data_IF_723799880862
#
_entry.id   IF_723799880862
#
_cell.length_a   1.000
_cell.length_b   1.000
_cell.length_c   1.000
_cell.angle_alpha   90.00
_cell.angle_beta   90.00
_cell.angle_gamma   90.00
#
_symmetry.space_group_name_H-M   'P 1'
#
loop_
_entity.id
_entity.type
_entity.pdbx_description
1 polymer ?
#
# COMPACT_ATOMS: atom_id res chain seq x y z
N UNK A 1 8.48 -11.21 -6.53
CA UNK A 1 7.99 -10.22 -5.73
C UNK A 1 8.82 -9.14 -5.33
N UNK A 2 9.96 -8.91 -4.55
CA UNK A 2 10.33 -8.28 -3.86
C UNK A 2 11.48 -7.36 -4.75
N UNK A 3 12.08 -7.97 -5.77
CA UNK A 3 12.64 -7.17 -6.69
C UNK A 3 11.68 -6.19 -7.25
N UNK A 4 10.48 -6.55 -8.25
CA UNK A 4 9.39 -5.57 -8.57
C UNK A 4 9.19 -4.44 -7.99
N UNK A 5 8.60 -4.97 -6.20
CA UNK A 5 8.20 -3.95 -5.35
C UNK A 5 9.35 -2.67 -5.61
N UNK A 6 10.49 -3.05 -5.15
CA UNK A 6 11.95 -2.27 -4.88
C UNK A 6 11.74 -1.56 -5.91
N UNK A 7 11.89 -1.91 -7.39
CA UNK A 7 11.85 -1.01 -8.61
C UNK A 7 10.54 -0.15 -8.56
N UNK A 8 9.66 -0.53 -8.34
CA UNK A 8 8.39 0.78 -8.14
C UNK A 8 8.70 1.35 -7.70
N UNK A 9 8.39 0.99 -6.26
CA UNK A 9 8.79 2.22 -4.78
C UNK A 9 10.16 2.82 -5.76
N UNK A 10 11.28 2.55 -6.07
CA UNK A 10 12.24 4.16 -6.52
C UNK A 10 11.10 4.96 -7.72
N UNK A 11 10.56 4.38 -8.17
CA UNK A 11 10.36 4.99 -9.66
C UNK A 11 9.07 5.65 -8.89
N UNK A 12 8.29 5.13 -8.28
CA UNK A 12 7.05 6.41 -7.28
C UNK A 12 8.08 7.69 -7.12
N UNK A 13 8.76 7.60 -6.22
CA UNK A 13 9.44 8.46 -6.09
C UNK A 13 9.70 9.77 -6.84
N UNK A 14 10.04 9.28 -7.58
CA UNK A 14 10.61 10.30 -8.90
C UNK A 14 9.48 10.64 -9.85
N UNK A 15 8.51 9.63 -10.10
CA UNK A 15 7.97 9.38 -11.61
C UNK A 15 6.48 9.55 -11.58
N UNK A 16 6.08 9.00 -10.49
CA UNK A 16 4.67 9.76 -9.62
C UNK A 16 3.96 8.36 -10.76
N UNK A 17 4.89 7.45 -11.33
CA UNK A 17 3.32 6.50 -12.16
C UNK A 17 3.95 4.85 -11.67
N UNK A 18 3.24 4.13 -11.98
CA UNK A 18 3.57 2.25 -11.42
C UNK A 18 3.75 1.60 -12.91
N UNK A 19 4.27 0.49 -13.50
CA UNK A 19 4.48 0.06 -14.37
C UNK A 19 4.69 -1.09 -14.25
N UNK A 20 3.64 -1.94 -13.20
CA UNK A 20 4.35 -3.45 -12.71
C UNK A 20 4.38 -4.46 -14.00
N UNK A 21 3.46 -4.13 -15.26
CA UNK A 21 3.43 -5.35 -16.10
C UNK A 21 4.99 -5.10 -17.45
N UNK A 22 5.21 -4.01 -17.31
CA UNK A 22 6.67 -3.69 -17.83
C UNK A 22 7.57 -3.87 -17.40
N UNK A 23 7.79 -3.88 -15.94
CA UNK A 23 8.56 -4.32 -14.63
C UNK A 23 9.31 -5.93 -15.09
N UNK A 24 7.60 -6.40 -14.90
CA UNK A 24 7.56 -7.93 -15.00
C UNK A 24 8.26 -8.51 -16.43
N UNK A 25 7.70 -8.15 -17.38
CA UNK A 25 8.13 -8.27 -18.40
C UNK A 25 9.49 -8.07 -18.99
N UNK A 26 10.00 -6.94 -18.61
CA UNK A 26 11.82 -6.58 -18.71
C UNK A 26 12.27 -7.72 -17.78
N UNK A 27 12.19 -8.02 -16.67
CA UNK A 27 12.96 -8.65 -15.72
C UNK A 27 13.02 -10.06 -16.40
N UNK A 28 11.58 -10.85 -16.72
CA UNK A 28 11.34 -11.89 -17.51
C UNK A 28 12.44 -12.31 -18.74
N UNK A 29 12.74 -11.34 -19.28
CA UNK A 29 13.62 -11.09 -20.53
C UNK A 29 15.51 -11.16 -19.92
N UNK A 30 15.32 -10.70 -19.05
CA UNK A 30 16.84 -10.84 -18.13
C UNK A 30 17.00 -12.70 -17.46
N UNK A 31 15.83 -13.17 -16.76
CA UNK A 31 15.91 -14.19 -16.18
C UNK A 31 14.57 -14.69 -15.93
N UNK A 32 14.48 -15.97 -16.46
CA UNK A 32 12.87 -16.35 -16.46
C UNK A 32 12.54 -17.12 -15.29
N UNK A 33 11.20 -16.80 -15.50
CA UNK A 33 10.54 -17.13 -14.39
C UNK A 33 10.46 -16.24 -13.11
N UNK A 34 10.39 -14.76 -13.57
CA UNK A 34 10.38 -13.53 -12.66
C UNK A 34 9.19 -13.92 -12.32
N UNK A 35 8.51 -13.60 -11.26
CA UNK A 35 7.09 -13.54 -10.54
C UNK A 35 6.28 -14.63 -11.16
N UNK A 36 5.48 -16.05 -10.57
CA UNK A 36 5.74 -17.34 -10.96
C UNK A 36 4.00 -17.67 -11.04
N UNK A 37 3.84 -16.94 -9.67
CA UNK A 37 2.29 -17.29 -9.79
C UNK A 37 1.50 -15.75 -9.64
N UNK A 38 0.07 -16.51 -10.27
CA UNK A 38 -0.74 -15.14 -10.21
C UNK A 38 -0.91 -14.52 -8.94
N UNK A 39 -1.21 -15.10 -7.30
CA UNK A 39 -1.26 -14.59 -6.17
C UNK A 39 0.03 -13.79 -5.89
N UNK A 40 1.58 -13.82 -6.58
CA UNK A 40 2.59 -12.95 -6.22
C UNK A 40 2.45 -11.64 -7.15
N UNK A 41 1.70 -11.90 -8.16
CA UNK A 41 1.24 -10.66 -8.96
C UNK A 41 0.55 -9.91 -8.73
N UNK A 42 -0.65 -10.08 -7.85
CA UNK A 42 -1.79 -9.90 -6.68
C UNK A 42 -1.04 -8.99 -5.71
N UNK A 43 -0.38 -9.41 -5.10
CA UNK A 43 0.58 -9.18 -3.90
C UNK A 43 1.36 -7.72 -4.09
N UNK A 44 1.98 -7.86 -5.55
CA UNK A 44 2.71 -6.58 -6.04
C UNK A 44 1.95 -5.55 -6.38
N UNK A 45 0.73 -5.97 -6.52
CA UNK A 45 -0.34 -4.66 -6.78
C UNK A 45 -0.57 -4.15 -5.56
N UNK A 46 -1.52 -4.72 -4.33
CA UNK A 46 -1.90 -4.42 -3.54
C UNK A 46 -0.45 -3.74 -2.45
N UNK A 47 0.69 -4.48 -2.44
CA UNK A 47 1.96 -3.66 -1.37
C UNK A 47 2.21 -2.43 -1.92
N UNK A 48 1.99 -2.38 -3.50
CA UNK A 48 2.15 -1.04 -3.85
C UNK A 48 1.03 0.13 -3.86
N UNK A 49 -0.30 -0.65 -3.94
CA UNK A 49 -1.23 0.26 -3.70
C UNK A 49 -0.99 0.90 -1.78
N UNK A 50 -0.86 0.28 -1.00
CA UNK A 50 -1.02 0.30 0.29
C UNK A 50 0.55 1.75 0.61
N UNK A 51 1.56 1.61 0.02
CA UNK A 51 2.60 2.39 0.18
C UNK A 51 2.18 3.35 -0.22
N UNK A 52 1.17 3.53 -1.11
CA UNK A 52 0.70 4.71 -1.91
C UNK A 52 -0.35 5.45 -1.26
N UNK A 53 -1.35 4.62 -0.74
CA UNK A 53 -2.17 4.98 0.48
C UNK A 53 -2.04 5.36 1.92
N UNK A 54 -1.28 4.64 2.27
CA UNK A 54 -0.34 4.96 3.67
C UNK A 54 0.56 6.23 3.80
N UNK A 55 1.48 5.93 3.04
CA UNK A 55 2.77 6.85 2.64
C UNK A 55 3.23 6.41 4.19
N UNK A 56 4.76 7.52 4.36
CA UNK A 56 5.22 7.18 4.94
C UNK A 56 4.74 7.57 6.65
N UNK A 57 4.14 6.82 7.34
CA UNK A 57 3.58 7.27 8.88
C UNK A 57 5.11 7.09 9.91
N UNK A 58 5.94 6.52 9.76
CA UNK A 58 7.45 6.24 10.54
C UNK A 58 7.80 7.99 11.12
N UNK A 59 7.79 7.62 12.45
CA UNK A 59 8.11 8.83 13.67
C UNK A 59 9.16 8.09 14.26
N UNK A 60 10.58 9.66 13.56
CA UNK A 60 11.66 8.85 14.85
C UNK A 60 11.36 9.55 16.50
N UNK A 61 11.95 8.68 17.62
CA UNK A 61 11.28 9.09 18.90
C UNK A 61 11.50 10.32 19.32
N UNK A 62 12.18 11.16 19.02
CA UNK A 62 12.92 12.30 19.19
C UNK A 62 11.77 13.45 18.49
N UNK A 63 10.91 13.16 17.78
CA UNK A 63 10.20 13.84 16.90
C UNK A 63 8.90 13.88 17.67
N UNK A 64 8.34 12.49 18.20
CA UNK A 64 6.83 12.60 18.60
C UNK A 64 6.15 12.95 19.30
N UNK A 65 6.68 13.58 20.78
CA UNK A 65 6.08 14.63 21.18
C UNK A 65 5.40 15.81 19.91
N UNK A 66 6.26 16.40 18.74
CA UNK A 66 5.87 17.21 18.35
C UNK A 66 5.12 17.02 17.19
N UNK A 67 5.32 15.41 16.49
CA UNK A 67 4.17 14.70 15.94
C UNK A 67 2.64 14.90 16.20
N UNK A 68 2.79 14.36 17.50
CA UNK A 68 1.27 14.05 18.23
C UNK A 68 0.81 15.33 18.99
N UNK A 69 1.49 16.46 18.61
CA UNK A 69 0.92 17.96 18.89
C UNK A 69 0.71 18.44 17.43
N UNK A 70 1.27 18.16 16.30
CA UNK A 70 0.33 18.02 14.97
C UNK A 70 -0.87 17.68 14.95
N UNK A 71 -0.76 16.27 15.00
CA UNK A 71 -2.10 15.20 14.66
C UNK A 71 -3.24 15.78 15.91
N UNK A 72 -3.28 16.51 16.52
CA UNK A 72 -4.13 17.27 17.67
C UNK A 72 -4.67 18.22 17.34
N UNK A 73 -3.60 18.95 16.21
CA UNK A 73 -4.42 20.01 15.84
C UNK A 73 -5.77 19.96 14.81
N UNK A 74 -6.51 20.85 15.08
CA UNK A 74 -8.00 21.03 14.30
C UNK A 74 -7.33 21.64 13.00
N UNK A 75 -7.92 21.07 11.81
CA UNK A 75 -8.17 21.61 10.48
C UNK A 75 -9.22 22.64 10.29
N UNK A 76 -9.59 23.38 9.23
CA UNK A 76 -10.83 24.09 8.92
C UNK A 76 -12.19 23.79 9.30
N UNK A 77 -12.27 22.13 9.03
CA UNK A 77 -13.37 21.74 8.95
C UNK A 77 -13.81 20.95 9.99
N UNK A 78 -12.54 20.71 11.17
CA UNK A 78 -12.95 20.25 12.64
C UNK A 78 -12.21 19.31 13.09
N UNK A 79 -11.63 18.30 12.01
CA UNK A 79 -10.90 17.10 11.81
C UNK A 79 -10.05 17.26 12.78
N UNK A 80 -9.22 15.87 13.72
CA UNK A 80 -7.72 16.14 13.73
C UNK A 80 -7.09 15.07 12.75
N UNK A 81 -6.02 15.35 12.23
CA UNK A 81 -4.65 14.76 11.86
C UNK A 81 -5.32 12.91 12.22
N UNK A 82 -5.12 13.21 13.96
CA UNK A 82 -5.28 11.69 14.53
C UNK A 82 -6.80 10.70 13.87
N UNK A 83 -8.11 11.35 13.61
CA UNK A 83 -9.15 11.15 13.39
C UNK A 83 -8.95 10.38 11.97
N UNK A 84 -7.94 11.66 11.00
CA UNK A 84 -8.17 11.06 9.78
C UNK A 84 -6.79 9.27 9.49
N UNK A 85 -5.61 9.28 10.24
CA UNK A 85 -5.23 7.95 10.04
C UNK A 85 -5.47 7.31 11.13
N UNK A 86 -6.99 7.34 12.12
CA UNK A 86 -7.61 6.23 12.61
C UNK A 86 -8.79 5.93 11.54
N UNK A 87 -9.19 6.46 10.60
CA UNK A 87 -10.28 6.20 9.53
C UNK A 87 -9.52 5.85 8.67
N UNK A 88 -8.56 5.75 8.42
CA UNK A 88 -7.97 5.30 7.01
C UNK A 88 -7.60 3.59 8.19
N UNK A 89 -7.65 3.47 8.96
CA UNK A 89 -7.57 1.96 9.71
C UNK A 89 -8.45 1.14 9.52
N UNK A 90 -9.49 1.77 10.11
CA UNK A 90 -10.98 1.39 9.74
C UNK A 90 -11.19 0.77 8.89
N UNK A 91 -10.86 1.71 7.92
CA UNK A 91 -11.16 1.14 6.43
C UNK A 91 -10.53 0.39 5.72
N UNK A 92 -9.19 -0.14 5.98
CA UNK A 92 -8.43 -0.92 5.55
C UNK A 92 -8.94 -2.08 5.74
N UNK A 93 -9.22 -1.78 7.71
CA UNK A 93 -9.72 -3.52 7.95
C UNK A 93 -11.04 -4.12 7.53
N UNK A 94 -11.87 -2.60 7.13
CA UNK A 94 -13.40 -3.16 7.00
C UNK A 94 -13.22 -3.95 5.27
N UNK A 95 -12.53 -2.97 4.81
CA UNK A 95 -12.60 -3.75 2.93
C UNK A 95 -11.83 -4.75 3.28
N UNK A 96 -10.77 -5.53 3.90
CA UNK A 96 -10.12 -6.51 3.52
C UNK A 96 -10.71 -7.80 4.21
N UNK A 97 -11.58 -7.38 5.42
CA UNK A 97 -12.88 -8.14 6.17
C UNK A 97 -13.68 -8.53 4.95
N UNK A 98 -14.21 -7.34 4.15
CA UNK A 98 -15.22 -7.49 2.78
C UNK A 98 -15.22 -8.74 1.63
N UNK A 99 -13.19 -8.29 1.10
CA UNK A 99 -12.96 -9.63 0.25
C UNK A 99 -12.64 -10.59 0.81
N UNK A 100 -12.69 -11.15 2.07
CA UNK A 100 -12.62 -12.51 2.73
C UNK A 100 -13.71 -12.85 2.78
N UNK A 101 -14.81 -12.35 3.45
CA UNK A 101 -16.10 -12.45 3.25
C UNK A 101 -16.34 -12.89 1.40
N UNK A 102 -15.97 -12.45 0.86
CA UNK A 102 -16.15 -12.67 -1.19
C UNK A 102 -15.55 -13.89 -1.54
N UNK A 103 -14.03 -14.05 -0.78
CA UNK A 103 -14.23 -14.91 -1.65
C UNK A 103 -13.71 -16.55 -0.53
N UNK A 104 -15.07 -16.43 0.54
CA UNK A 104 -15.44 -17.62 1.24
C UNK A 104 -16.77 -17.43 1.06
N UNK A 105 -17.34 -17.01 0.04
CA UNK A 105 -18.72 -17.79 -0.95
C UNK A 105 -18.03 -18.41 -1.89
N UNK A 106 -18.91 -19.82 -1.68
CA UNK A 106 -18.87 -20.90 -1.96
C UNK A 106 -19.16 -20.47 -3.67
N UNK A 107 -18.57 -20.94 -4.98
CA UNK A 107 -18.98 -20.55 -6.07
C UNK A 107 -19.75 -21.72 -6.28
N UNK A 108 -20.95 -21.70 -6.23
CA UNK A 108 -22.16 -22.74 -6.17
C UNK A 108 -21.97 -22.61 -8.28
N UNK A 109 -21.45 -24.02 -8.37
CA UNK A 109 -21.68 -24.75 -9.53
C UNK A 109 -22.45 -25.87 -9.37
#
# INVERSE_FOLDING_TARGET
>A
AFIVIDIMLERLKYEKTVDIYGCVKALRKQRNFMVQTEDQYIFIHSALLEVIDAGNTEVPARNLSAHIKKLRMLDATGGSGMELEFKFILYEDTLNRLLDLAHKQPISK
#
